data_IF_521011688410
#
_entry.id   IF_521011688410
#
_cell.length_a   1.000
_cell.length_b   1.000
_cell.length_c   1.000
_cell.angle_alpha   90.00
_cell.angle_beta   90.00
_cell.angle_gamma   90.00
#
_symmetry.space_group_name_H-M   'P 1'
#
loop_
_entity.id
_entity.type
_entity.pdbx_description
1 polymer ?
#
# COMPACT_ATOMS: atom_id res chain seq x y z
N UNK A 1 -9.31 12.44 -14.59
CA UNK A 1 -9.07 13.85 -15.71
C UNK A 1 -10.01 13.35 -16.91
N UNK A 2 -10.37 12.30 -17.78
CA UNK A 2 -10.34 11.96 -18.35
C UNK A 2 -12.03 12.16 -18.94
N UNK A 3 -12.67 12.08 -17.87
CA UNK A 3 -14.09 12.50 -18.68
C UNK A 3 -14.69 13.69 -18.70
N UNK A 4 -13.80 14.57 -18.10
CA UNK A 4 -13.78 15.93 -17.48
C UNK A 4 -13.52 16.59 -19.19
N UNK A 5 -12.42 15.98 -19.85
CA UNK A 5 -12.41 16.46 -21.22
C UNK A 5 -13.23 16.29 -22.20
N UNK A 6 -13.42 14.28 -21.74
CA UNK A 6 -14.64 13.93 -22.78
C UNK A 6 -15.79 14.71 -22.79
N UNK A 7 -16.51 15.14 -21.59
CA UNK A 7 -17.25 15.66 -21.84
C UNK A 7 -17.20 17.05 -22.64
N UNK A 8 -16.10 17.95 -21.93
CA UNK A 8 -15.69 19.32 -22.65
C UNK A 8 -16.01 19.02 -24.06
N UNK A 9 -15.67 18.33 -24.33
CA UNK A 9 -15.37 17.93 -26.33
C UNK A 9 -16.84 17.55 -26.43
N UNK A 10 -17.53 16.88 -26.08
CA UNK A 10 -18.73 16.48 -26.38
C UNK A 10 -19.88 17.65 -26.96
N UNK A 11 -19.37 18.72 -25.50
CA UNK A 11 -20.31 20.15 -25.35
C UNK A 11 -20.09 20.65 -25.88
N UNK A 12 -19.28 20.80 -26.85
CA UNK A 12 -18.66 22.00 -27.23
C UNK A 12 -18.93 23.54 -26.62
N UNK A 13 -18.33 23.06 -25.29
CA UNK A 13 -18.42 24.27 -24.03
C UNK A 13 -17.81 23.95 -22.98
N UNK A 14 -17.51 24.70 -22.11
CA UNK A 14 -15.95 24.67 -20.37
C UNK A 14 -17.15 23.99 -19.75
N UNK A 15 -16.63 22.59 -19.23
CA UNK A 15 -17.06 21.57 -18.57
C UNK A 15 -16.82 21.97 -16.93
N UNK A 16 -17.35 21.67 -15.97
CA UNK A 16 -16.85 22.00 -14.65
C UNK A 16 -17.23 20.59 -13.97
N UNK A 17 -16.53 19.70 -14.01
CA UNK A 17 -16.82 18.43 -12.73
C UNK A 17 -16.28 18.51 -11.56
N UNK A 18 -17.50 18.46 -10.52
CA UNK A 18 -17.36 18.42 -9.16
C UNK A 18 -17.73 16.89 -8.38
N UNK A 19 -17.29 16.78 -7.32
CA UNK A 19 -17.35 15.54 -6.78
C UNK A 19 -17.99 15.81 -5.44
N UNK A 20 -19.16 15.46 -5.02
CA UNK A 20 -19.49 15.32 -3.54
C UNK A 20 -18.32 14.91 -2.51
N UNK A 21 -18.51 14.88 -1.49
CA UNK A 21 -18.06 14.41 -0.31
C UNK A 21 -18.23 12.53 -0.26
N UNK A 22 -19.33 12.38 -0.61
CA UNK A 22 -20.07 10.77 -0.78
C UNK A 22 -19.12 10.15 -1.89
N UNK A 23 -19.32 11.61 -3.21
CA UNK A 23 -18.80 10.92 -3.99
C UNK A 23 -16.78 10.40 -4.10
N UNK A 24 -16.36 11.43 -3.66
CA UNK A 24 -14.84 10.98 -3.54
C UNK A 24 -14.72 9.82 -2.50
N UNK A 25 -15.22 9.30 -1.72
CA UNK A 25 -15.01 8.22 -0.96
C UNK A 25 -15.25 7.02 -2.04
N UNK A 26 -16.27 6.83 -2.75
CA UNK A 26 -16.86 6.23 -3.70
C UNK A 26 -15.72 6.17 -5.00
N UNK A 27 -15.01 6.98 -5.20
CA UNK A 27 -14.90 7.11 -6.33
C UNK A 27 -12.96 7.24 -6.45
N UNK A 28 -12.23 8.32 -5.61
CA UNK A 28 -11.02 8.06 -5.52
C UNK A 28 -10.02 6.60 -5.21
N UNK A 29 -10.75 6.11 -4.34
CA UNK A 29 -9.71 5.65 -3.49
C UNK A 29 -9.19 5.64 -2.46
N UNK A 30 -8.66 4.85 -1.75
CA UNK A 30 -7.58 5.14 -0.29
C UNK A 30 -6.44 4.32 -0.42
N UNK A 31 -5.68 3.96 0.84
CA UNK A 31 -4.67 3.02 1.03
C UNK A 31 -5.01 2.00 0.81
N UNK A 32 -3.84 1.05 0.76
CA UNK A 32 -4.27 -0.54 0.59
C UNK A 32 -4.44 -1.05 1.78
N UNK A 33 -5.62 -1.78 1.78
CA UNK A 33 -5.43 -2.94 3.18
C UNK A 33 -4.46 -3.93 2.51
N UNK A 34 -4.03 -4.44 3.88
CA UNK A 34 -2.92 -4.62 3.78
C UNK A 34 -3.00 -5.82 5.21
N UNK A 35 -1.98 -7.30 4.72
CA UNK A 35 -1.96 -8.36 6.21
C UNK A 35 -0.82 -8.67 5.92
N UNK A 36 0.08 -7.94 7.37
CA UNK A 36 1.53 -8.64 7.39
C UNK A 36 1.91 -9.29 8.35
N UNK A 37 2.58 -10.18 8.24
CA UNK A 37 3.39 -11.48 9.48
C UNK A 37 4.66 -10.85 9.62
N UNK A 38 5.32 -10.27 10.33
CA UNK A 38 6.66 -9.97 10.68
C UNK A 38 7.46 -10.89 12.03
N UNK A 39 8.35 -11.68 11.79
CA UNK A 39 9.34 -12.56 12.84
C UNK A 39 10.32 -12.03 12.14
N UNK A 40 11.03 -11.92 13.64
CA UNK A 40 12.31 -11.61 13.92
C UNK A 40 13.29 -12.52 14.59
N UNK A 41 14.71 -13.07 14.43
CA UNK A 41 15.16 -13.89 14.90
C UNK A 41 16.64 -12.52 15.66
N UNK A 42 17.26 -12.59 16.81
CA UNK A 42 17.96 -12.08 17.48
C UNK A 42 18.78 -12.93 18.00
N UNK A 43 20.10 -12.59 18.13
CA UNK A 43 21.28 -13.51 19.11
C UNK A 43 21.42 -12.63 20.51
N UNK A 44 21.62 -12.74 21.65
CA UNK A 44 21.95 -11.92 23.07
C UNK A 44 22.52 -10.93 23.04
N UNK A 45 23.42 -10.50 21.86
CA UNK A 45 23.36 -9.27 21.91
C UNK A 45 22.94 -8.33 21.42
N UNK A 46 21.38 -8.52 21.20
CA UNK A 46 20.20 -7.75 20.17
C UNK A 46 20.56 -7.31 18.77
N UNK A 47 21.61 -8.19 18.20
CA UNK A 47 21.61 -8.09 16.79
C UNK A 47 20.96 -9.00 16.03
N UNK A 48 19.82 -8.44 15.16
CA UNK A 48 19.06 -9.14 14.09
C UNK A 48 19.84 -10.26 13.09
N UNK A 49 19.68 -11.77 13.16
CA UNK A 49 20.04 -12.61 12.64
C UNK A 49 19.14 -12.69 11.43
N UNK A 50 18.04 -12.83 11.72
CA UNK A 50 16.81 -13.42 10.14
C UNK A 50 15.68 -11.88 10.33
N UNK A 51 15.33 -11.69 9.54
CA UNK A 51 13.92 -10.75 9.39
C UNK A 51 12.87 -11.70 8.22
N UNK A 52 12.14 -12.05 9.09
CA UNK A 52 10.95 -12.46 8.13
C UNK A 52 9.73 -11.53 8.00
N UNK A 53 9.67 -10.94 6.74
CA UNK A 53 8.22 -10.21 6.56
C UNK A 53 7.55 -10.84 5.46
N UNK A 54 6.53 -11.03 5.57
CA UNK A 54 5.44 -11.65 4.52
C UNK A 54 4.37 -11.23 4.80
N UNK A 55 3.39 -10.97 3.99
CA UNK A 55 2.06 -10.91 3.85
C UNK A 55 1.04 -10.75 2.35
N UNK A 56 -0.08 -10.03 2.38
CA UNK A 56 -0.92 -9.60 1.21
C UNK A 56 -1.42 -8.38 1.34
N UNK A 57 -1.16 -7.92 0.06
CA UNK A 57 -2.51 -6.59 -0.17
C UNK A 57 -3.10 -6.73 -1.55
N UNK A 58 -4.58 -6.01 -1.05
CA UNK A 58 -5.88 -6.00 -1.89
C UNK A 58 -5.34 -5.14 -2.65
N UNK A 59 -5.86 -5.31 -4.20
CA UNK A 59 -6.37 -4.27 -4.80
C UNK A 59 -7.36 -5.06 -5.81
N UNK A 60 -8.01 -3.88 -6.47
CA UNK A 60 -8.75 -4.54 -7.90
C UNK A 60 -8.01 -4.77 -9.07
N UNK A 61 -8.35 -6.13 -9.90
CA UNK A 61 -7.81 -6.96 -11.19
C UNK A 61 -7.18 -5.34 -11.90
N UNK A 62 -7.72 -4.89 -12.13
CA UNK A 62 -7.59 -3.37 -13.22
C UNK A 62 -6.69 -1.73 -12.85
N UNK A 63 -6.45 -1.89 -11.21
CA UNK A 63 -5.72 -1.11 -10.33
C UNK A 63 -4.64 -0.91 -10.77
N UNK A 64 -3.66 -0.19 -10.63
CA UNK A 64 -2.58 0.42 -11.20
C UNK A 64 -1.80 0.93 -9.88
N UNK A 65 -2.39 0.65 -8.80
CA UNK A 65 -1.42 1.08 -7.67
C UNK A 65 -1.64 -0.28 -6.97
N UNK A 66 -0.08 -0.65 -6.79
CA UNK A 66 0.35 -2.07 -6.16
C UNK A 66 1.24 -1.39 -5.16
N UNK A 67 0.56 -1.81 -3.37
CA UNK A 67 0.90 -1.59 -2.13
C UNK A 67 2.31 -1.92 -2.03
N UNK A 68 3.71 -1.40 -2.24
CA UNK A 68 4.72 -1.94 -1.82
C UNK A 68 5.33 -1.99 -0.17
N UNK A 69 4.26 -2.91 0.80
CA UNK A 69 4.70 -2.64 2.02
C UNK A 69 5.59 -3.15 2.55
N UNK A 70 6.26 -4.46 1.72
CA UNK A 70 7.81 -5.13 2.00
C UNK A 70 8.72 -4.51 1.91
N UNK A 71 9.10 -3.06 1.56
CA UNK A 71 9.76 -2.34 1.49
C UNK A 71 10.73 -2.22 2.67
N UNK A 72 9.86 -2.18 3.49
CA UNK A 72 10.11 -1.98 4.66
C UNK A 72 11.31 -2.95 5.76
N UNK A 73 10.58 -4.24 5.11
CA UNK A 73 11.53 -5.30 5.51
C UNK A 73 13.09 -4.72 5.09
N UNK A 74 12.82 -4.48 4.09
CA UNK A 74 14.19 -4.84 3.04
C UNK A 74 15.36 -3.81 3.46
N UNK A 75 15.16 -2.49 4.50
CA UNK A 75 15.79 -1.59 4.41
C UNK A 75 16.05 -0.99 5.90
N UNK A 76 14.94 -0.79 6.35
CA UNK A 76 15.14 -0.26 8.12
C UNK A 76 16.39 -0.96 8.93
N UNK A 77 16.63 -2.17 9.06
CA UNK A 77 17.71 -3.04 9.70
C UNK A 77 18.72 -3.77 8.73
N UNK A 78 19.65 -3.99 9.81
CA UNK A 78 20.53 -4.60 9.04
C UNK A 78 20.09 -5.94 9.97
N UNK A 79 20.54 -7.25 9.13
CA UNK A 79 20.25 -8.73 9.26
C UNK A 79 20.96 -9.48 8.74
N UNK A 80 21.50 -10.61 9.31
CA UNK A 80 21.94 -11.65 8.58
C UNK A 80 21.55 -12.22 7.68
N UNK A 81 20.07 -12.13 7.50
CA UNK A 81 19.10 -13.05 6.39
C UNK A 81 17.93 -12.68 6.55
N UNK A 82 17.43 -12.40 5.00
CA UNK A 82 16.12 -11.79 4.99
C UNK A 82 15.13 -12.76 4.25
N UNK A 83 13.55 -13.09 4.76
CA UNK A 83 12.86 -13.79 3.96
C UNK A 83 11.38 -12.29 3.75
N UNK A 84 11.18 -12.03 2.96
CA UNK A 84 10.56 -11.23 2.18
C UNK A 84 9.53 -11.55 1.23
N UNK A 85 8.19 -11.58 1.42
CA UNK A 85 7.23 -12.21 0.77
C UNK A 85 6.15 -11.07 0.06
N UNK A 86 5.89 -10.46 -0.60
CA UNK A 86 4.33 -9.61 -0.80
C UNK A 86 3.52 -10.52 -1.80
N UNK A 87 2.30 -11.05 -1.46
CA UNK A 87 1.31 -11.41 -2.17
C UNK A 87 0.02 -10.49 -2.55
N UNK A 88 -0.46 -9.88 -4.13
CA UNK A 88 -1.40 -9.09 -4.19
C UNK A 88 -2.98 -10.32 -4.46
N UNK A 89 -4.48 -9.83 -3.50
CA UNK A 89 -5.11 -10.59 -3.76
C UNK A 89 -5.97 -9.47 -4.28
N UNK A 90 -6.50 -9.90 -5.89
CA UNK A 90 -7.48 -9.70 -6.53
C UNK A 90 -8.89 -9.70 -6.13
N UNK A 91 -9.62 -8.44 -5.80
CA UNK A 91 -10.91 -7.96 -4.84
C UNK A 91 -11.47 -7.19 -5.64
N UNK A 92 -13.36 -6.82 -5.45
CA UNK A 92 -14.29 -6.32 -6.21
C UNK A 92 -13.93 -5.20 -5.22
N UNK A 93 -13.14 -3.99 -5.09
CA UNK A 93 -13.34 -2.76 -4.03
C UNK A 93 -13.18 -1.74 -4.92
N UNK A 94 -13.29 -0.87 -4.70
CA UNK A 94 -12.52 0.70 -5.02
C UNK A 94 -11.12 0.86 -5.36
N UNK A 95 -10.66 0.86 -6.71
CA UNK A 95 -9.49 1.18 -6.97
C UNK A 95 -8.48 1.85 -5.85
N UNK A 96 -7.29 1.22 -5.57
CA UNK A 96 -6.62 1.79 -4.55
C UNK A 96 -5.73 3.24 -5.01
N UNK A 97 -5.61 4.19 -4.28
CA UNK A 97 -4.63 5.29 -4.93
C UNK A 97 -3.25 5.44 -3.42
N UNK A 98 -2.55 5.90 -4.53
CA UNK A 98 -1.53 6.57 -3.64
C UNK A 98 -2.05 7.75 -2.17
N UNK A 99 -1.21 7.15 -1.17
CA UNK A 99 -1.43 8.12 0.16
C UNK A 99 -0.15 8.42 0.77
N UNK A 100 -0.26 9.10 1.57
CA UNK A 100 1.59 9.85 1.86
C UNK A 100 2.32 8.88 2.54
N UNK A 101 3.58 8.41 2.48
CA UNK A 101 4.05 7.56 2.65
C UNK A 101 3.69 6.11 2.03
N UNK A 102 3.66 5.94 0.82
CA UNK A 102 3.16 4.80 0.14
C UNK A 102 4.09 3.36 0.08
N UNK A 103 2.88 2.06 0.94
CA UNK A 103 3.82 1.45 1.23
C UNK A 103 5.24 1.21 2.65
N UNK A 104 5.45 2.52 2.78
CA UNK A 104 6.44 2.74 4.17
C UNK A 104 5.40 2.78 5.26
N UNK A 105 4.32 3.74 5.02
CA UNK A 105 3.53 3.77 6.51
C UNK A 105 2.87 2.49 6.67
N UNK A 106 2.65 1.80 6.08
CA UNK A 106 1.62 0.54 6.63
C UNK A 106 2.82 -0.35 7.10
N UNK A 107 4.03 -0.72 5.84
CA UNK A 107 5.27 -1.42 5.89
C UNK A 107 5.92 -1.71 7.89
N UNK A 108 6.76 0.17 7.90
CA UNK A 108 7.04 0.33 9.35
C UNK A 108 6.34 0.13 10.44
N UNK A 109 5.02 0.34 10.55
CA UNK A 109 4.23 -0.18 11.32
C UNK A 109 4.42 -1.66 11.80
N UNK A 110 4.25 -2.09 11.20
CA UNK A 110 4.74 -3.93 11.21
C UNK A 110 5.78 -4.40 11.67
N UNK A 111 7.01 -3.41 11.27
CA UNK A 111 8.03 -3.64 12.07
C UNK A 111 8.67 -3.70 13.02
N UNK A 112 8.23 -1.69 13.21
CA UNK A 112 8.54 -1.46 14.48
C UNK A 112 7.72 -1.56 15.75
N UNK A 113 6.17 -2.38 15.35
CA UNK A 113 5.56 -3.45 16.33
C UNK A 113 6.52 -4.66 16.49
N UNK A 114 6.84 -5.42 15.83
CA UNK A 114 7.76 -6.24 16.47
C UNK A 114 9.12 -6.33 17.03
N UNK A 115 9.58 -4.92 16.44
CA UNK A 115 11.10 -4.76 17.51
C UNK A 115 10.27 -4.34 18.24
N UNK A 116 9.47 -3.84 19.17
CA UNK A 116 9.29 -3.31 20.36
C UNK A 116 8.66 -4.70 21.36
N UNK A 117 7.78 -5.69 20.78
CA UNK A 117 7.62 -7.26 21.55
C UNK A 117 9.06 -7.57 21.57
#
# INVERSE_FOLDING_TARGET
>A
QILGAAAAKLAGRPVRVRLSRASMHRLVGGRTQTQQRVALGAGADGKLTALLHHGYATKPKHSICDEGFSLTGRSLYASGSFDIVQHHVDLDLVANSFMRAPGEAPGTFAIECAMDE
#
